data_IF_779882279646
#
_entry.id   IF_779882279646
#
_cell.length_a   1.000
_cell.length_b   1.000
_cell.length_c   1.000
_cell.angle_alpha   90.00
_cell.angle_beta   90.00
_cell.angle_gamma   90.00
#
_symmetry.space_group_name_H-M   'P 1'
#
loop_
_entity.id
_entity.type
_entity.pdbx_description
1 polymer ?
#
# COMPACT_ATOMS: atom_id res chain seq x y z
N UNK A 1 29.37 -20.08 -22.01
CA UNK A 1 28.03 -20.46 -21.53
C UNK A 1 26.99 -19.59 -21.26
N UNK A 2 25.61 -20.09 -21.71
CA UNK A 2 25.19 -19.06 -21.55
C UNK A 2 24.12 -19.04 -20.39
N UNK A 3 24.62 -17.77 -19.20
CA UNK A 3 24.26 -17.61 -18.00
C UNK A 3 23.01 -16.73 -17.86
N UNK A 4 22.07 -16.59 -19.13
CA UNK A 4 20.86 -16.09 -19.32
C UNK A 4 19.83 -16.80 -18.98
N UNK A 5 19.90 -17.80 -19.22
CA UNK A 5 19.09 -19.07 -18.60
C UNK A 5 18.75 -18.87 -17.00
N UNK A 6 19.54 -19.09 -16.09
CA UNK A 6 19.46 -19.28 -14.69
C UNK A 6 19.14 -17.59 -13.92
N UNK A 7 19.86 -16.43 -14.75
CA UNK A 7 19.35 -14.84 -14.07
C UNK A 7 17.75 -15.02 -14.30
N UNK A 8 17.16 -15.02 -15.71
CA UNK A 8 15.88 -15.19 -15.66
C UNK A 8 15.04 -15.86 -14.74
N UNK A 9 15.49 -17.23 -14.27
CA UNK A 9 15.05 -18.19 -13.30
C UNK A 9 15.10 -17.31 -12.07
N UNK A 10 16.22 -16.74 -12.00
CA UNK A 10 16.44 -15.84 -10.07
C UNK A 10 15.39 -15.07 -10.18
N UNK A 11 15.24 -14.07 -10.79
CA UNK A 11 14.25 -13.17 -11.33
C UNK A 11 12.73 -13.28 -11.18
N UNK A 12 12.85 -14.39 -11.70
CA UNK A 12 10.96 -15.45 -11.74
C UNK A 12 10.79 -15.82 -9.72
N UNK A 13 12.10 -16.12 -9.07
CA UNK A 13 12.13 -16.61 -8.04
C UNK A 13 11.93 -15.49 -7.38
N UNK A 14 12.40 -14.29 -7.43
CA UNK A 14 12.89 -13.25 -6.12
C UNK A 14 11.27 -12.46 -6.27
N UNK A 15 10.99 -12.67 -7.92
CA UNK A 15 9.18 -12.24 -7.91
C UNK A 15 8.16 -12.28 -7.28
N UNK A 16 8.23 -13.65 -7.23
CA UNK A 16 7.39 -14.77 -6.71
C UNK A 16 7.40 -14.30 -5.03
N UNK A 17 8.76 -14.40 -4.63
CA UNK A 17 8.47 -14.02 -2.82
C UNK A 17 8.40 -12.13 -2.29
N UNK A 18 8.69 -11.33 -3.25
CA UNK A 18 8.20 -10.53 -3.30
C UNK A 18 6.51 -9.80 -3.05
N UNK A 19 6.08 -10.79 -3.72
CA UNK A 19 4.58 -10.99 -3.96
C UNK A 19 4.07 -11.58 -2.47
N UNK A 20 4.62 -12.33 -1.76
CA UNK A 20 4.08 -13.08 -0.48
C UNK A 20 4.31 -12.04 0.43
N UNK A 21 5.55 -11.11 0.37
CA UNK A 21 5.86 -9.82 1.84
C UNK A 21 4.79 -9.38 1.81
N UNK A 22 4.31 -8.77 0.65
CA UNK A 22 3.05 -7.31 0.75
C UNK A 22 1.91 -7.69 0.82
N UNK A 23 1.45 -9.04 1.06
CA UNK A 23 0.50 -9.78 1.68
C UNK A 23 -0.21 -10.44 2.92
N UNK A 24 0.95 -9.99 3.44
CA UNK A 24 1.07 -10.40 5.17
C UNK A 24 0.29 -8.91 5.58
N UNK A 25 -1.20 -9.15 5.62
CA UNK A 25 -1.33 -8.16 6.45
C UNK A 25 -1.04 -8.14 7.82
N UNK A 26 -0.78 -7.06 8.72
CA UNK A 26 -0.36 -6.82 10.14
C UNK A 26 -1.26 -7.31 11.19
N UNK A 27 -2.39 -8.11 10.73
CA UNK A 27 -3.57 -8.56 11.76
C UNK A 27 -3.82 -10.13 10.95
N UNK A 28 -4.39 -10.64 11.82
CA UNK A 28 -5.04 -12.23 11.19
C UNK A 28 -6.58 -11.73 10.89
N UNK A 29 -6.81 -12.85 9.71
CA UNK A 29 -7.99 -12.57 8.80
C UNK A 29 -9.17 -12.81 9.95
N UNK A 30 -9.04 -13.25 10.92
CA UNK A 30 -10.06 -13.13 12.02
C UNK A 30 -10.29 -11.79 12.73
N UNK A 31 -8.89 -11.25 13.37
CA UNK A 31 -9.24 -10.56 13.95
C UNK A 31 -9.65 -9.18 12.99
N UNK A 32 -9.41 -9.05 11.96
CA UNK A 32 -9.53 -7.49 10.74
C UNK A 32 -10.88 -7.81 11.03
N UNK A 33 -12.06 -9.02 10.46
CA UNK A 33 -13.43 -9.48 10.37
C UNK A 33 -13.59 -8.70 11.67
N UNK A 34 -13.74 -9.08 13.19
CA UNK A 34 -14.23 -8.77 14.13
C UNK A 34 -13.77 -7.24 14.37
N UNK A 35 -12.61 -6.61 13.74
CA UNK A 35 -12.04 -5.32 13.77
C UNK A 35 -13.46 -4.46 13.48
N UNK A 36 -13.47 -4.98 12.13
CA UNK A 36 -14.24 -4.16 11.14
C UNK A 36 -15.85 -4.32 11.72
N UNK A 37 -16.72 -5.22 12.13
CA UNK A 37 -17.38 -5.04 12.31
C UNK A 37 -18.22 -4.37 13.87
N UNK A 38 -17.06 -4.58 14.57
CA UNK A 38 -16.83 -3.80 15.89
C UNK A 38 -16.89 -2.14 15.80
N UNK A 39 -15.97 -1.88 14.86
CA UNK A 39 -15.76 0.12 15.04
C UNK A 39 -16.89 0.12 13.95
N UNK A 40 -17.45 -0.62 13.12
CA UNK A 40 -18.55 -0.13 11.79
C UNK A 40 -19.77 -0.01 13.12
N UNK A 41 -20.09 -0.57 13.91
CA UNK A 41 -21.34 -0.05 14.83
C UNK A 41 -20.91 1.02 15.78
N UNK A 42 -19.90 1.34 15.83
CA UNK A 42 -19.47 2.87 16.26
C UNK A 42 -19.20 4.17 15.02
N UNK A 43 -19.48 3.36 14.20
CA UNK A 43 -19.30 4.70 13.21
C UNK A 43 -17.86 4.97 12.67
N UNK A 44 -16.79 4.23 12.87
CA UNK A 44 -15.56 4.75 12.76
C UNK A 44 -14.69 3.88 11.91
N UNK A 45 -13.36 3.99 11.34
CA UNK A 45 -12.72 3.26 10.93
C UNK A 45 -11.99 2.27 11.28
N UNK A 46 -12.02 0.96 10.91
CA UNK A 46 -11.38 0.07 11.43
C UNK A 46 -9.56 -0.12 11.40
N UNK A 47 -8.50 0.17 11.83
CA UNK A 47 -7.54 -0.13 12.11
C UNK A 47 -7.20 -1.45 12.67
N UNK A 48 -6.12 -2.17 11.81
CA UNK A 48 -5.74 -3.23 12.79
C UNK A 48 -4.25 -3.12 12.33
N UNK A 49 -3.31 -3.36 13.49
CA UNK A 49 -1.89 -3.03 13.62
C UNK A 49 -1.44 -3.88 14.55
N UNK A 50 -0.71 -4.63 14.63
CA UNK A 50 0.13 -5.82 15.38
C UNK A 50 -0.74 -6.97 15.97
N UNK A 51 -1.82 -7.40 15.39
CA UNK A 51 -2.95 -7.74 16.07
C UNK A 51 -3.77 -7.26 16.94
N UNK A 52 -3.72 -5.69 17.49
CA UNK A 52 -4.45 -4.97 17.79
C UNK A 52 -5.82 -4.24 16.94
N UNK A 53 -6.76 -4.21 17.47
CA UNK A 53 -7.79 -3.44 16.72
C UNK A 53 -8.21 -2.16 17.63
N UNK A 54 -7.86 -1.08 16.62
CA UNK A 54 -7.95 0.34 16.97
C UNK A 54 -9.42 0.63 15.89
N UNK A 55 -9.93 1.68 16.63
CA UNK A 55 -11.00 2.61 15.81
C UNK A 55 -11.24 3.88 15.94
N UNK A 56 -10.22 4.26 14.70
CA UNK A 56 -10.63 5.69 14.21
C UNK A 56 -11.51 6.15 13.91
N UNK A 57 -11.73 7.74 14.27
CA UNK A 57 -12.23 8.96 13.74
C UNK A 57 -12.69 8.48 12.06
N UNK A 58 -13.44 8.82 11.92
CA UNK A 58 -13.60 8.74 9.95
C UNK A 58 -12.99 10.45 9.82
N UNK A 59 -12.06 10.72 9.09
CA UNK A 59 -11.25 11.88 8.62
C UNK A 59 -12.65 12.82 7.94
N UNK A 60 -13.54 14.03 9.02
CA UNK A 60 -14.34 14.93 8.28
C UNK A 60 -13.74 15.73 7.36
N UNK A 61 -12.97 15.68 7.18
CA UNK A 61 -12.01 16.52 5.56
C UNK A 61 -12.15 15.23 4.78
N UNK A 62 -12.89 15.67 3.30
CA UNK A 62 -12.91 15.01 2.30
C UNK A 62 -11.30 15.18 1.76
N UNK A 63 -10.97 13.47 1.34
CA UNK A 63 -9.81 14.14 0.46
C UNK A 63 -9.34 15.06 -0.49
N UNK A 64 -8.58 16.50 0.07
CA UNK A 64 -7.79 17.23 -0.64
C UNK A 64 -7.18 16.17 -1.88
N UNK A 65 -7.70 16.66 -2.98
CA UNK A 65 -6.77 15.54 -4.03
C UNK A 65 -5.51 16.12 -4.12
N UNK A 66 -4.32 15.19 -4.08
CA UNK A 66 -2.92 15.40 -4.16
C UNK A 66 -2.33 16.04 -3.92
N UNK A 67 -1.92 17.12 -3.12
CA UNK A 67 -1.13 18.20 -4.00
C UNK A 67 -0.42 17.52 -4.45
N UNK A 68 -0.15 18.01 -6.16
CA UNK A 68 0.89 17.67 -7.30
C UNK A 68 2.06 18.41 -6.78
N UNK A 69 3.12 17.55 -6.29
CA UNK A 69 4.58 18.35 -6.17
C UNK A 69 5.06 19.12 -7.12
N UNK A 70 5.40 20.56 -6.67
CA UNK A 70 5.69 21.75 -7.59
C UNK A 70 6.73 21.56 -8.84
N UNK A 71 6.18 20.62 -9.53
CA UNK A 71 7.09 20.41 -11.10
C UNK A 71 7.28 21.52 -11.50
N UNK A 72 8.96 21.97 -11.19
CA UNK A 72 9.30 22.89 -11.59
C UNK A 72 9.29 23.29 -13.19
N UNK A 73 9.48 24.51 -12.95
CA UNK A 73 9.14 24.84 -14.93
C UNK A 73 9.70 24.00 -15.54
N UNK A 74 9.83 23.55 -16.82
CA UNK A 74 10.51 23.31 -17.64
C UNK A 74 11.49 24.31 -18.31
N UNK A 75 12.41 24.35 -18.51
CA UNK A 75 13.09 25.63 -19.55
C UNK A 75 12.92 25.08 -20.94
N UNK A 76 11.83 25.91 -21.55
CA UNK A 76 12.08 26.17 -23.22
C UNK A 76 13.42 25.92 -23.85
N UNK A 77 13.87 25.15 -24.33
CA UNK A 77 14.90 25.73 -25.26
C UNK A 77 14.59 25.90 -26.67
N UNK A 78 14.87 27.63 -26.66
CA UNK A 78 15.15 27.64 -28.67
C UNK A 78 14.68 27.01 -29.51
N UNK A 79 13.63 27.43 -30.57
CA UNK A 79 13.49 27.30 -31.70
C UNK A 79 12.44 28.66 -32.56
N UNK A 80 13.26 29.29 -33.63
CA UNK A 80 13.09 30.15 -34.30
C UNK A 80 12.82 31.60 -33.79
#
# INVERSE_FOLDING_TARGET
MNLSLPFWLLLALIGLFATVTVGQSPCDASTRIRCNIHCRSYNKLPLCDDNECACEDKPTKAPKPPVEPPTKPPKTPEES
#
